data_IF_288725796340
#
_entry.id   IF_288725796340
#
_cell.length_a   1.000
_cell.length_b   1.000
_cell.length_c   1.000
_cell.angle_alpha   90.00
_cell.angle_beta   90.00
_cell.angle_gamma   90.00
#
_symmetry.space_group_name_H-M   'P 1'
#
loop_
_entity.id
_entity.type
_entity.pdbx_description
1 polymer ?
#
# COMPACT_ATOMS: atom_id res chain seq x y z
N UNK A 1 29.78 -17.56 53.58
CA UNK A 1 31.15 -18.66 53.09
C UNK A 1 31.39 -18.64 51.45
N UNK A 2 32.24 -17.75 51.69
CA UNK A 2 33.67 -18.17 50.98
C UNK A 2 33.49 -17.50 49.35
N UNK A 3 33.53 -16.81 48.44
CA UNK A 3 35.38 -16.13 48.40
C UNK A 3 35.98 -16.35 47.67
N UNK A 4 36.52 -16.31 46.04
CA UNK A 4 37.38 -16.08 45.84
C UNK A 4 37.16 -15.37 44.31
N UNK A 5 37.74 -14.40 44.17
CA UNK A 5 38.83 -13.58 43.31
C UNK A 5 39.61 -14.01 42.64
N UNK A 6 39.91 -13.60 41.66
CA UNK A 6 40.85 -13.58 40.89
C UNK A 6 41.01 -12.30 39.30
N UNK A 7 41.95 -11.61 39.59
CA UNK A 7 42.49 -10.44 38.60
C UNK A 7 44.09 -10.59 38.56
N UNK A 8 44.75 -9.76 37.73
CA UNK A 8 44.62 -10.17 36.35
C UNK A 8 46.30 -10.28 35.60
N UNK A 9 46.39 -10.23 34.14
CA UNK A 9 48.04 -10.67 34.08
C UNK A 9 48.05 -9.49 32.82
N UNK A 10 49.05 -8.63 32.81
CA UNK A 10 50.06 -7.63 32.00
C UNK A 10 50.18 -7.94 30.73
N UNK A 11 50.58 -7.09 29.80
CA UNK A 11 51.39 -6.53 28.49
C UNK A 11 52.60 -7.28 28.47
N UNK A 12 53.47 -7.29 27.35
CA UNK A 12 54.38 -6.36 27.36
C UNK A 12 54.20 -5.65 26.18
N UNK A 13 54.94 -3.94 26.58
CA UNK A 13 55.75 -3.16 25.80
C UNK A 13 56.60 -3.50 25.34
N UNK A 14 56.96 -2.73 23.96
CA UNK A 14 58.13 -2.72 23.16
C UNK A 14 57.87 -1.69 22.49
N UNK A 15 58.84 -0.63 23.04
CA UNK A 15 59.90 0.30 22.74
C UNK A 15 60.85 0.67 21.06
N UNK A 16 60.30 1.84 21.65
CA UNK A 16 61.25 3.23 20.61
C UNK A 16 62.16 2.95 20.16
N UNK A 17 62.99 3.15 18.73
CA UNK A 17 64.57 3.07 18.75
C UNK A 17 64.77 4.21 17.39
N UNK A 18 65.02 5.53 17.84
CA UNK A 18 65.41 6.85 17.19
C UNK A 18 66.86 6.37 16.31
N UNK A 19 67.28 6.84 15.08
CA UNK A 19 68.31 6.69 14.31
C UNK A 19 68.65 7.59 12.88
N UNK A 20 69.49 8.61 13.69
CA UNK A 20 69.60 9.69 12.80
C UNK A 20 70.97 9.62 12.11
N UNK A 21 71.04 10.33 11.21
CA UNK A 21 72.46 10.69 9.88
C UNK A 21 72.72 9.79 9.18
N UNK A 22 73.92 10.55 8.00
CA UNK A 22 73.94 11.13 7.54
C UNK A 22 74.87 11.23 6.16
N UNK A 23 74.41 12.52 5.19
CA UNK A 23 74.70 13.26 4.25
C UNK A 23 75.95 12.02 3.23
N UNK A 24 75.42 12.24 2.17
CA UNK A 24 76.77 12.55 1.33
C UNK A 24 76.14 13.10 -0.22
N UNK A 25 76.78 14.32 -0.67
CA UNK A 25 76.32 15.38 -1.82
C UNK A 25 77.17 14.75 -2.67
N UNK A 26 76.94 14.67 -4.11
CA UNK A 26 77.61 14.06 -5.56
C UNK A 26 77.40 15.31 -6.44
N UNK A 27 77.92 16.30 -6.93
CA UNK A 27 77.45 16.78 -8.02
C UNK A 27 78.46 16.33 -9.11
N UNK A 28 77.21 15.90 -10.78
CA UNK A 28 77.71 15.79 -11.62
C UNK A 28 77.54 16.29 -12.65
N UNK A 29 78.03 17.31 -13.09
CA UNK A 29 77.42 18.02 -14.98
C UNK A 29 77.07 16.92 -16.30
N UNK A 30 76.48 17.74 -16.80
CA UNK A 30 75.23 17.97 -17.97
C UNK A 30 75.70 17.35 -18.54
N UNK A 31 74.87 16.63 -19.62
CA UNK A 31 74.95 16.47 -21.01
C UNK A 31 73.36 16.70 -21.64
N UNK A 32 73.30 17.54 -22.46
CA UNK A 32 71.94 17.41 -23.65
C UNK A 32 71.45 16.10 -23.64
N UNK A 33 69.64 16.25 -23.51
CA UNK A 33 68.79 15.44 -24.13
C UNK A 33 67.50 16.12 -24.41
N UNK A 34 67.29 16.04 -25.57
CA UNK A 34 66.62 16.50 -26.69
C UNK A 34 65.02 16.21 -25.55
N UNK A 35 64.24 17.33 -26.30
CA UNK A 35 62.81 17.19 -25.50
C UNK A 35 62.10 16.15 -26.23
N UNK A 36 61.09 14.97 -25.35
CA UNK A 36 60.28 13.87 -25.66
C UNK A 36 59.06 14.91 -26.40
N UNK A 37 58.46 14.79 -27.05
CA UNK A 37 57.36 14.81 -27.89
C UNK A 37 56.05 14.58 -26.88
N UNK A 38 55.39 15.92 -26.66
CA UNK A 38 53.79 15.50 -25.82
C UNK A 38 52.77 14.52 -26.51
N UNK A 39 52.83 13.41 -26.04
CA UNK A 39 51.79 12.56 -26.39
C UNK A 39 50.72 12.92 -25.64
N UNK A 40 49.30 13.59 -26.38
CA UNK A 40 48.16 14.10 -25.81
C UNK A 40 47.66 13.30 -24.91
N UNK A 41 47.65 13.57 -23.23
CA UNK A 41 47.19 13.22 -22.62
C UNK A 41 45.73 12.66 -22.51
N UNK A 42 45.90 11.61 -22.19
CA UNK A 42 44.19 10.72 -22.36
C UNK A 42 43.53 11.20 -20.99
N UNK A 43 42.63 12.00 -21.32
CA UNK A 43 41.75 12.96 -20.45
C UNK A 43 41.08 11.47 -19.52
N UNK A 44 41.19 11.35 -18.65
CA UNK A 44 41.11 10.36 -17.62
C UNK A 44 39.34 10.63 -17.65
N UNK A 45 38.38 9.76 -17.77
CA UNK A 45 37.16 9.79 -17.85
C UNK A 45 36.82 10.89 -16.42
N UNK A 46 36.28 11.79 -16.55
CA UNK A 46 36.03 12.69 -15.05
C UNK A 46 34.53 11.70 -14.35
N UNK A 47 34.76 11.96 -13.21
CA UNK A 47 33.75 10.98 -12.08
C UNK A 47 32.46 10.87 -12.58
N UNK A 48 32.15 10.02 -13.36
CA UNK A 48 30.61 9.49 -13.66
C UNK A 48 29.90 10.04 -12.47
N UNK A 49 28.89 11.48 -12.97
CA UNK A 49 28.05 12.11 -11.98
C UNK A 49 27.31 10.47 -11.26
N UNK A 50 27.43 10.77 -10.34
CA UNK A 50 27.04 9.68 -9.26
C UNK A 50 24.75 9.87 -9.48
N UNK A 51 24.26 8.67 -9.89
CA UNK A 51 23.27 8.76 -9.74
C UNK A 51 22.18 8.61 -8.84
N UNK A 52 21.09 10.14 -8.36
CA UNK A 52 20.99 10.62 -7.12
C UNK A 52 20.02 9.22 -6.60
N UNK A 53 19.82 9.19 -5.20
CA UNK A 53 19.47 8.10 -4.65
C UNK A 53 17.68 8.50 -4.13
N UNK A 54 17.12 7.05 -3.98
CA UNK A 54 15.85 7.63 -3.84
C UNK A 54 14.92 6.65 -2.98
N UNK A 55 14.58 6.91 -1.61
CA UNK A 55 13.19 6.43 -1.11
C UNK A 55 12.50 6.57 -1.14
N UNK A 56 11.53 5.17 -1.50
CA UNK A 56 10.44 5.31 -2.73
C UNK A 56 9.28 4.93 -1.57
N UNK A 57 7.83 6.30 -1.22
CA UNK A 57 6.64 5.22 -0.40
C UNK A 57 5.70 5.49 -1.24
N UNK A 58 5.29 4.03 -1.51
CA UNK A 58 3.83 3.44 -2.14
C UNK A 58 2.85 3.66 -1.21
N UNK A 59 2.00 4.51 -1.50
CA UNK A 59 0.27 4.62 -0.85
C UNK A 59 -0.06 2.72 -0.73
N UNK A 60 -1.20 3.03 -0.02
CA UNK A 60 -2.54 2.24 -0.16
C UNK A 60 -3.57 2.36 -1.20
N UNK A 61 -4.03 2.19 -2.19
CA UNK A 61 -5.44 2.30 -3.45
C UNK A 61 -6.08 0.92 -3.26
N UNK A 62 -5.81 -0.23 -3.60
CA UNK A 62 -6.83 -1.37 -4.67
C UNK A 62 -6.14 -1.54 -5.82
N UNK A 63 -6.92 -1.54 -6.70
CA UNK A 63 -6.84 -1.34 -8.29
C UNK A 63 -5.82 0.08 -8.33
N UNK A 64 -5.83 0.77 -8.28
CA UNK A 64 -4.84 2.61 -8.41
C UNK A 64 -3.42 2.47 -8.21
N UNK A 65 -3.36 0.87 -6.97
CA UNK A 65 -1.76 0.90 -7.23
C UNK A 65 -0.86 -0.29 -8.30
N UNK A 66 -1.76 -0.21 -9.29
CA UNK A 66 -1.19 -0.65 -11.02
C UNK A 66 -0.18 0.78 -11.33
N UNK A 67 -0.76 1.79 -10.73
CA UNK A 67 0.22 3.18 -11.10
C UNK A 67 1.41 3.03 -10.70
N UNK A 68 1.67 3.11 -9.88
CA UNK A 68 3.23 2.36 -8.63
C UNK A 68 3.82 2.01 -10.03
N UNK A 69 3.16 1.14 -10.98
CA UNK A 69 4.11 0.22 -11.23
C UNK A 69 5.05 1.26 -12.61
N UNK A 70 3.93 2.31 -12.85
CA UNK A 70 4.01 3.40 -13.87
C UNK A 70 5.41 4.63 -13.47
N UNK A 71 5.20 4.52 -12.31
CA UNK A 71 5.71 5.85 -11.34
C UNK A 71 7.06 4.96 -11.16
N UNK A 72 7.00 3.77 -10.94
CA UNK A 72 8.70 3.24 -10.47
C UNK A 72 9.43 2.99 -11.92
N UNK A 73 8.79 2.79 -13.13
CA UNK A 73 9.03 2.72 -14.66
C UNK A 73 10.09 4.02 -14.49
N UNK A 74 9.40 4.91 -14.82
CA UNK A 74 9.70 6.41 -14.89
C UNK A 74 10.71 7.19 -14.10
N UNK A 75 10.85 6.70 -13.49
CA UNK A 75 12.24 6.92 -11.75
C UNK A 75 13.33 6.40 -12.38
N UNK A 76 13.34 5.01 -12.73
CA UNK A 76 14.14 4.13 -13.42
C UNK A 76 14.65 4.58 -14.82
N UNK A 77 13.72 4.95 -15.68
CA UNK A 77 13.69 5.37 -16.82
C UNK A 77 14.81 7.21 -16.72
N UNK A 78 14.28 7.80 -16.06
CA UNK A 78 15.17 9.29 -15.60
C UNK A 78 16.10 8.86 -15.05
N UNK A 79 17.19 7.85 -14.60
CA UNK A 79 18.53 7.52 -14.11
C UNK A 79 18.38 7.38 -12.22
N UNK A 80 16.84 7.43 -12.08
CA UNK A 80 17.22 7.64 -10.15
C UNK A 80 17.40 6.16 -10.02
N UNK A 81 18.59 5.85 -8.77
CA UNK A 81 18.42 4.72 -8.04
C UNK A 81 17.71 4.50 -7.26
N UNK A 82 16.48 4.02 -6.90
CA UNK A 82 15.91 3.28 -5.89
C UNK A 82 16.69 2.33 -4.94
N UNK A 83 16.75 2.98 -3.77
CA UNK A 83 17.87 2.35 -2.81
C UNK A 83 16.43 1.96 -1.01
N UNK A 84 15.49 2.37 -1.47
CA UNK A 84 14.29 1.70 -0.29
C UNK A 84 13.30 2.51 -0.75
N UNK A 85 12.18 1.35 -0.02
CA UNK A 85 10.93 1.09 -0.89
C UNK A 85 10.27 0.92 0.79
N UNK A 86 9.15 1.72 1.24
CA UNK A 86 8.04 1.52 2.12
C UNK A 86 6.68 1.26 1.43
N UNK A 87 6.24 -0.03 1.31
CA UNK A 87 4.76 -0.11 1.26
C UNK A 87 3.57 -0.41 1.84
N UNK A 88 2.54 0.00 1.64
CA UNK A 88 1.00 -0.06 2.11
C UNK A 88 0.20 -0.99 1.32
N UNK A 89 -0.58 -2.25 1.53
CA UNK A 89 -1.30 -2.65 0.48
C UNK A 89 -0.93 -3.26 -1.00
N UNK A 90 -1.61 -2.81 -1.70
CA UNK A 90 -0.79 -2.79 -3.22
C UNK A 90 0.06 -2.03 -3.31
N UNK A 91 0.74 -0.97 -2.70
CA UNK A 91 1.99 -0.34 -2.69
C UNK A 91 3.07 -1.06 -2.46
N UNK A 92 2.56 -2.42 -0.87
CA UNK A 92 3.77 -3.28 -0.59
C UNK A 92 3.63 -3.92 -1.85
N UNK A 93 2.70 -4.93 -2.26
CA UNK A 93 2.28 -5.83 -3.39
C UNK A 93 3.80 -5.39 -4.72
N UNK A 94 3.94 -4.59 -5.33
CA UNK A 94 4.25 -3.51 -6.35
C UNK A 94 5.61 -3.13 -5.88
N UNK A 95 5.68 -2.65 -4.48
CA UNK A 95 7.32 -2.38 -4.43
C UNK A 95 7.97 -3.96 -3.84
N UNK A 96 7.47 -4.82 -3.43
CA UNK A 96 7.75 -5.90 -2.83
C UNK A 96 8.49 -6.60 -3.98
N UNK A 97 7.33 -6.79 -5.53
CA UNK A 97 7.75 -7.30 -6.86
C UNK A 97 9.13 -6.57 -7.39
N UNK A 98 8.69 -5.17 -6.83
CA UNK A 98 10.09 -4.75 -7.69
C UNK A 98 11.50 -4.57 -6.80
N UNK A 99 11.41 -4.93 -5.74
CA UNK A 99 12.62 -4.98 -4.85
C UNK A 99 13.52 -6.18 -5.17
N UNK A 100 12.35 -7.69 -5.23
CA UNK A 100 12.66 -8.73 -5.50
C UNK A 100 12.96 -9.06 -7.43
N UNK A 101 12.74 -7.93 -8.13
CA UNK A 101 13.57 -8.22 -9.36
C UNK A 101 12.27 -8.47 -10.22
N UNK A 102 11.38 -8.67 -9.75
CA UNK A 102 10.04 -9.33 -10.18
C UNK A 102 8.79 -8.82 -10.82
N UNK A 103 9.06 -7.14 -10.78
CA UNK A 103 7.64 -6.31 -11.43
C UNK A 103 7.47 -6.52 -13.13
N UNK A 104 8.59 -6.61 -13.45
CA UNK A 104 8.01 -6.69 -14.90
C UNK A 104 7.37 -8.25 -15.22
N UNK A 105 7.67 -9.49 -14.47
CA UNK A 105 6.75 -11.09 -14.24
C UNK A 105 5.03 -10.04 -14.13
N UNK A 106 5.26 -9.89 -13.25
CA UNK A 106 3.90 -9.27 -12.47
C UNK A 106 3.18 -8.33 -13.22
N UNK A 107 3.90 -7.34 -13.85
CA UNK A 107 3.32 -6.01 -14.88
C UNK A 107 2.71 -6.86 -16.06
N UNK A 108 3.17 -8.07 -16.75
CA UNK A 108 3.16 -8.61 -17.66
C UNK A 108 1.80 -9.70 -17.76
N UNK A 109 1.75 -10.28 -16.13
CA UNK A 109 0.53 -10.96 -15.71
C UNK A 109 -0.68 -9.77 -15.48
N UNK A 110 -0.63 -8.63 -14.64
CA UNK A 110 -2.17 -8.30 -14.47
C UNK A 110 -1.96 -7.11 -15.68
N UNK A 111 -1.22 -7.04 -16.56
CA UNK A 111 -1.79 -6.59 -17.92
C UNK A 111 -2.70 -7.28 -18.88
N UNK A 112 -2.46 -8.47 -18.37
CA UNK A 112 -2.86 -10.23 -19.62
C UNK A 112 -4.41 -10.22 -19.25
N UNK A 113 -4.86 -9.76 -17.91
CA UNK A 113 -6.11 -10.08 -17.29
C UNK A 113 -7.42 -9.27 -17.93
N UNK A 114 -8.27 -9.78 -18.30
CA UNK A 114 -9.34 -9.53 -18.81
C UNK A 114 -10.27 -9.34 -17.61
N UNK A 115 -11.04 -8.82 -17.43
CA UNK A 115 -12.34 -8.51 -16.57
C UNK A 115 -12.95 -10.31 -16.06
N UNK A 116 -13.38 -10.55 -16.97
CA UNK A 116 -13.61 -12.13 -16.53
C UNK A 116 -12.69 -13.10 -15.95
N UNK A 117 -10.96 -12.24 -16.44
CA UNK A 117 -10.31 -13.25 -15.20
C UNK A 117 -9.71 -13.35 -13.75
N UNK A 118 -9.86 -11.86 -13.76
CA UNK A 118 -10.13 -10.59 -12.13
C UNK A 118 -11.49 -11.71 -11.20
N UNK A 119 -12.45 -11.98 -12.42
CA UNK A 119 -13.49 -12.34 -11.47
C UNK A 119 -13.15 -13.48 -11.02
N UNK A 120 -12.76 -14.40 -11.75
CA UNK A 120 -12.57 -16.24 -11.78
C UNK A 120 -10.85 -16.32 -10.23
N UNK A 121 -10.01 -15.21 -10.53
CA UNK A 121 -9.11 -14.97 -9.77
C UNK A 121 -9.85 -14.24 -8.09
N UNK A 122 -10.81 -14.06 -7.80
CA UNK A 122 -12.00 -13.51 -6.58
C UNK A 122 -12.56 -14.75 -6.59
N UNK A 123 -11.40 -15.29 -5.25
CA UNK A 123 -12.14 -16.32 -4.80
C UNK A 123 -13.48 -16.24 -4.14
N UNK A 124 -14.43 -15.97 -4.14
CA UNK A 124 -15.87 -15.55 -3.62
C UNK A 124 -16.13 -16.56 -2.10
N UNK A 125 -16.00 -16.23 -1.21
CA UNK A 125 -16.41 -17.18 -0.13
C UNK A 125 -17.29 -16.48 0.50
N UNK A 126 -18.91 -16.94 1.06
CA UNK A 126 -19.72 -16.78 1.78
C UNK A 126 -19.43 -16.63 3.47
N UNK A 127 -18.30 -16.94 3.94
CA UNK A 127 -18.51 -17.25 4.68
C UNK A 127 -17.73 -15.81 6.03
N UNK A 128 -18.14 -15.63 7.19
CA UNK A 128 -18.54 -14.63 8.02
C UNK A 128 -17.05 -13.36 8.41
N UNK A 129 -16.06 -13.88 8.02
CA UNK A 129 -15.42 -12.52 8.33
C UNK A 129 -14.29 -12.55 7.05
N UNK A 130 -14.63 -12.39 5.66
CA UNK A 130 -14.10 -12.13 4.60
C UNK A 130 -15.17 -12.75 3.49
N UNK A 131 -15.24 -11.91 2.21
CA UNK A 131 -16.35 -12.50 0.91
C UNK A 131 -15.12 -12.91 0.35
N UNK A 132 -13.81 -12.72 0.31
CA UNK A 132 -12.86 -13.25 -0.95
C UNK A 132 -11.35 -13.74 0.01
N UNK A 133 -11.03 -14.80 -0.44
CA UNK A 133 -9.93 -15.62 0.10
C UNK A 133 -8.41 -14.94 -0.62
N UNK A 134 -9.04 -14.60 -1.61
CA UNK A 134 -7.27 -14.25 -2.62
C UNK A 134 -6.50 -14.87 -2.46
N UNK A 135 -6.47 -16.45 -2.56
CA UNK A 135 -5.90 -17.25 -2.47
C UNK A 135 -5.09 -17.61 -4.29
N UNK A 136 -5.34 -17.74 -4.69
CA UNK A 136 -4.92 -18.01 -6.48
C UNK A 136 -4.15 -16.58 -6.73
N UNK A 137 -4.93 -15.05 -6.64
CA UNK A 137 -3.66 -14.17 -6.50
C UNK A 137 -2.73 -14.59 -5.77
N UNK A 138 -2.65 -14.77 -4.33
CA UNK A 138 -1.71 -14.92 -3.62
C UNK A 138 -0.93 -16.38 -4.13
N UNK A 139 -1.84 -16.96 -4.52
CA UNK A 139 -0.64 -18.29 -5.09
C UNK A 139 0.34 -17.91 -6.35
N UNK A 140 0.08 -16.89 -7.22
CA UNK A 140 0.58 -16.54 -8.29
C UNK A 140 1.77 -16.08 -7.84
N UNK A 141 1.50 -14.85 -7.13
CA UNK A 141 2.65 -14.00 -6.74
C UNK A 141 3.36 -15.01 -5.78
N UNK A 142 3.09 -15.68 -4.77
CA UNK A 142 4.22 -16.55 -4.13
C UNK A 142 4.98 -17.61 -4.87
N UNK A 143 4.53 -17.84 -6.31
CA UNK A 143 4.78 -18.43 -7.41
C UNK A 143 6.36 -17.54 -7.93
N UNK A 144 5.74 -16.05 -8.69
CA UNK A 144 6.71 -15.36 -8.61
C UNK A 144 7.83 -15.09 -7.72
N UNK A 145 7.56 -14.86 -6.42
CA UNK A 145 8.40 -14.45 -5.11
C UNK A 145 9.14 -15.78 -4.77
N UNK A 146 9.22 -16.85 -5.00
CA UNK A 146 9.72 -17.73 -4.39
C UNK A 146 9.86 -18.03 -3.01
N UNK A 147 11.07 -18.38 -2.35
CA UNK A 147 11.44 -18.64 -1.24
C UNK A 147 12.02 -17.04 -0.52
N UNK A 148 11.83 -15.77 -1.30
CA UNK A 148 12.38 -14.56 -1.13
C UNK A 148 12.01 -14.28 0.34
N UNK A 149 12.87 -13.59 0.67
CA UNK A 149 13.49 -12.67 2.56
C UNK A 149 13.50 -11.46 2.14
N UNK A 150 12.96 -10.54 2.49
CA UNK A 150 12.95 -9.11 3.06
C UNK A 150 14.57 -8.95 3.44
N UNK A 151 14.82 -9.45 4.20
CA UNK A 151 17.01 -9.24 4.82
C UNK A 151 17.90 -9.84 3.81
N UNK A 152 17.15 -10.66 2.17
CA UNK A 152 18.02 -10.64 1.39
C UNK A 152 17.71 -10.05 -0.04
N UNK A 153 16.65 -8.66 0.32
CA UNK A 153 16.84 -7.95 -1.41
C UNK A 153 17.99 -7.02 -1.45
N UNK A 154 18.36 -6.82 -2.81
CA UNK A 154 18.87 -5.64 -3.01
C UNK A 154 18.87 -4.32 -2.76
N UNK A 155 17.83 -3.87 -1.97
CA UNK A 155 17.41 -2.88 -1.53
C UNK A 155 16.70 -2.96 -0.40
N UNK A 156 16.70 -2.05 0.54
CA UNK A 156 15.58 -1.76 1.84
C UNK A 156 14.05 -1.69 1.88
N UNK A 157 13.50 -2.72 1.99
CA UNK A 157 11.55 -2.92 1.91
C UNK A 157 11.15 -3.02 2.95
N UNK A 158 10.40 -2.40 3.58
CA UNK A 158 9.19 -2.59 4.74
C UNK A 158 7.71 -2.40 4.02
N UNK A 159 7.60 -3.88 4.44
CA UNK A 159 5.58 -3.71 3.98
C UNK A 159 4.97 -3.57 5.39
N UNK A 160 3.65 -2.78 5.62
CA UNK A 160 2.96 -2.32 6.85
C UNK A 160 1.72 -2.76 6.61
N UNK A 161 1.35 -3.73 7.57
CA UNK A 161 0.37 -4.10 8.14
C UNK A 161 -0.29 -3.72 9.21
N UNK A 162 -1.31 -3.98 9.81
CA UNK A 162 -1.96 -3.72 10.95
C UNK A 162 -2.08 -5.17 11.89
N UNK A 163 -1.90 -4.72 13.42
CA UNK A 163 -2.02 -5.87 14.14
C UNK A 163 -3.07 -5.78 14.40
N UNK A 164 -4.45 -6.05 13.91
CA UNK A 164 -6.09 -5.55 14.45
C UNK A 164 -6.29 -5.40 16.00
N UNK A 165 -5.70 -6.57 16.47
CA UNK A 165 -6.10 -6.97 18.42
C UNK A 165 -5.00 -5.83 19.10
N UNK A 166 -3.93 -5.38 18.23
CA UNK A 166 -2.91 -4.81 19.37
C UNK A 166 -2.97 -2.91 18.80
N UNK A 167 -3.86 -2.93 18.36
CA UNK A 167 -4.43 -1.60 17.24
C UNK A 167 -3.05 -0.62 17.37
N UNK A 168 -2.10 -1.60 16.44
CA UNK A 168 -0.55 -0.94 16.32
C UNK A 168 -0.40 -1.48 14.38
N UNK A 169 0.67 -0.51 14.32
CA UNK A 169 1.34 -0.52 13.31
C UNK A 169 2.48 -2.20 13.21
N UNK A 170 2.69 -2.88 11.94
CA UNK A 170 3.58 -3.38 12.05
C UNK A 170 4.16 -3.46 10.86
N UNK A 171 5.71 -3.22 11.05
CA UNK A 171 6.43 -3.28 9.46
C UNK A 171 7.52 -4.68 9.76
N UNK A 172 7.21 -5.20 8.90
CA UNK A 172 8.01 -6.24 8.03
C UNK A 172 9.11 -5.51 7.43
N UNK A 173 10.18 -5.86 7.81
CA UNK A 173 11.50 -5.63 7.54
C UNK A 173 12.46 -6.87 7.59
N UNK A 174 12.18 -7.93 8.09
CA UNK A 174 12.54 -9.28 7.60
C UNK A 174 11.65 -10.21 7.36
N UNK A 175 11.85 -11.54 7.19
CA UNK A 175 11.17 -12.86 7.45
C UNK A 175 10.70 -12.79 5.64
N UNK A 176 9.59 -13.88 5.30
CA UNK A 176 9.00 -14.09 4.08
C UNK A 176 8.57 -13.03 3.56
N UNK A 177 8.96 -12.74 2.37
CA UNK A 177 8.33 -11.46 1.41
C UNK A 177 6.65 -11.51 1.08
N UNK A 178 6.37 -12.90 0.65
CA UNK A 178 5.52 -13.39 0.62
C UNK A 178 3.70 -13.32 1.31
N UNK A 179 4.77 -13.56 2.65
CA UNK A 179 4.10 -13.96 4.01
C UNK A 179 3.56 -11.43 4.82
N UNK A 180 4.63 -11.23 4.63
CA UNK A 180 4.60 -9.84 4.60
C UNK A 180 3.90 -9.26 3.34
N UNK A 181 3.83 -9.45 2.00
CA UNK A 181 2.89 -8.75 0.64
C UNK A 181 1.73 -8.89 1.91
N UNK A 182 1.30 -10.15 1.90
CA UNK A 182 -0.23 -11.06 2.11
C UNK A 182 -0.41 -10.32 3.46
N UNK A 183 -0.27 -9.92 4.77
CA UNK A 183 -0.53 -9.04 5.61
C UNK A 183 -0.28 -8.09 5.27
N UNK A 184 -0.16 -7.29 4.60
CA UNK A 184 0.00 -5.67 4.36
C UNK A 184 -1.80 -5.87 2.97
N UNK A 185 -2.41 -6.84 2.46
CA UNK A 185 -3.22 -6.25 1.29
C UNK A 185 -4.09 -7.23 1.90
N UNK A 186 -4.45 -7.81 3.48
CA UNK A 186 -5.62 -7.90 4.11
C UNK A 186 -6.75 -7.05 4.69
N UNK A 187 -7.20 -6.25 3.44
CA UNK A 187 -8.65 -5.80 3.93
C UNK A 187 -9.20 -6.31 4.60
N UNK A 188 -9.82 -5.44 5.90
CA UNK A 188 -10.95 -5.92 6.53
C UNK A 188 -12.03 -6.19 5.30
N UNK A 189 -12.91 -7.49 5.99
CA UNK A 189 -14.27 -7.92 5.12
C UNK A 189 -14.50 -7.83 3.65
N UNK A 190 -13.23 -7.76 2.99
CA UNK A 190 -12.70 -7.94 1.15
C UNK A 190 -11.50 -9.56 1.48
N UNK A 191 -10.52 -9.62 2.06
CA UNK A 191 -9.54 -10.53 2.16
C UNK A 191 -9.51 -11.20 3.48
N UNK A 192 -9.62 -12.28 3.80
CA UNK A 192 -9.22 -12.99 5.19
C UNK A 192 -7.95 -12.57 5.81
N UNK A 193 -8.33 -11.75 6.92
CA UNK A 193 -6.95 -11.71 8.00
C UNK A 193 -6.45 -12.68 7.74
N UNK A 194 -4.42 -12.65 7.91
CA UNK A 194 -3.89 -13.77 8.30
C UNK A 194 -3.23 -13.41 9.82
N UNK A 195 -3.56 -15.09 10.06
CA UNK A 195 -2.65 -15.26 11.71
C UNK A 195 -1.58 -15.39 11.59
N UNK A 196 -0.62 -14.47 11.98
CA UNK A 196 0.52 -14.57 12.35
C UNK A 196 1.21 -14.25 13.27
N UNK A 197 1.77 -15.42 14.04
CA UNK A 197 2.80 -15.55 15.68
C UNK A 197 1.47 -14.81 16.38
N UNK A 198 0.25 -15.77 16.26
CA UNK A 198 -0.68 -14.80 17.53
C UNK A 198 -1.16 -13.73 17.39
N UNK A 199 -0.79 -13.05 16.18
CA UNK A 199 -1.26 -11.65 15.81
C UNK A 199 -2.10 -11.81 15.02
N UNK A 200 -3.55 -10.70 14.60
CA UNK A 200 -4.43 -11.15 13.91
C UNK A 200 -4.24 -9.85 12.42
N UNK A 201 -3.54 -9.88 11.83
CA UNK A 201 -2.74 -9.06 10.32
C UNK A 201 -4.15 -8.66 10.02
N UNK A 202 -4.00 -7.53 9.50
CA UNK A 202 -4.92 -6.95 8.32
C UNK A 202 -4.43 -5.96 7.65
N UNK A 203 -4.87 -5.36 6.08
CA UNK A 203 -4.49 -4.35 5.31
C UNK A 203 -3.60 -3.05 6.47
N UNK A 204 -2.32 -2.65 6.16
CA UNK A 204 -1.48 -1.41 6.80
C UNK A 204 -2.30 0.42 6.66
N UNK A 205 -3.24 0.16 5.90
CA UNK A 205 -3.98 1.41 5.48
C UNK A 205 -4.87 1.30 6.63
N UNK A 206 -5.30 0.77 7.32
CA UNK A 206 -6.01 1.30 8.59
C UNK A 206 -5.60 2.23 9.50
N UNK A 207 -4.07 2.09 9.43
CA UNK A 207 -3.46 2.95 10.36
C UNK A 207 -2.47 3.78 9.96
N UNK A 208 -1.97 3.05 8.78
CA UNK A 208 -0.86 4.09 7.89
C UNK A 208 -0.61 4.11 6.57
N UNK A 209 -1.84 4.46 5.54
CA UNK A 209 -1.85 4.40 4.26
C UNK A 209 -0.60 5.10 3.39
N UNK A 210 -0.05 5.66 3.75
CA UNK A 210 1.21 6.41 3.30
C UNK A 210 2.50 5.94 3.98
N UNK A 211 3.21 4.72 3.84
CA UNK A 211 4.18 4.93 4.87
C UNK A 211 5.50 5.63 4.66
N UNK A 212 5.26 6.74 5.11
CA UNK A 212 6.90 7.81 4.58
C UNK A 212 8.48 7.30 5.75
N UNK A 213 7.31 7.00 7.07
CA UNK A 213 8.50 7.29 8.39
C UNK A 213 9.62 5.89 7.99
N UNK A 214 8.90 4.61 7.23
CA UNK A 214 10.18 3.93 7.35
C UNK A 214 11.68 4.24 6.36
N UNK A 215 11.10 5.24 5.88
CA UNK A 215 11.87 5.55 4.39
C UNK A 215 13.20 6.70 4.93
N UNK A 216 12.86 7.46 6.09
CA UNK A 216 13.46 8.52 6.16
C UNK A 216 14.73 8.20 6.81
N UNK A 217 14.91 6.74 7.31
CA UNK A 217 16.28 6.18 7.52
C UNK A 217 17.12 5.69 6.55
N UNK A 218 17.13 5.69 5.27
CA UNK A 218 17.75 5.32 4.40
C UNK A 218 18.70 5.96 3.66
N UNK A 219 18.94 7.19 4.56
CA UNK A 219 20.05 8.17 3.89
C UNK A 219 19.95 8.54 2.20
N UNK A 220 19.07 8.54 1.58
CA UNK A 220 18.55 8.63 0.09
C UNK A 220 18.48 10.45 -0.16
N UNK A 221 18.51 10.70 -1.53
CA UNK A 221 18.82 12.08 -1.49
C UNK A 221 17.68 12.77 -1.79
N UNK A 222 16.55 11.35 -2.03
CA UNK A 222 15.56 11.97 -1.83
C UNK A 222 14.14 11.30 -1.21
N UNK A 223 12.96 11.85 -0.82
CA UNK A 223 12.38 10.62 -0.58
C UNK A 223 11.08 11.35 -1.05
N UNK A 224 11.03 9.93 -2.02
CA UNK A 224 8.94 9.86 -3.42
C UNK A 224 8.06 9.33 -2.78
N UNK A 225 6.91 10.27 -2.24
CA UNK A 225 6.00 9.63 -1.82
C UNK A 225 4.83 9.45 -3.67
N UNK A 226 4.26 8.08 -3.82
CA UNK A 226 3.25 8.01 -4.41
C UNK A 226 1.86 8.03 -3.74
N UNK A 227 0.57 9.20 -3.90
CA UNK A 227 -0.30 9.13 -2.83
C UNK A 227 -1.57 8.43 -3.60
N UNK A 228 -2.11 7.46 -3.44
CA UNK A 228 -3.61 6.81 -4.33
C UNK A 228 -5.21 7.56 -4.27
N UNK A 229 -4.79 8.24 -2.81
CA UNK A 229 -6.04 9.23 -2.40
C UNK A 229 -5.97 10.14 -2.72
N UNK A 230 -4.84 11.21 -3.66
CA UNK A 230 -5.11 12.58 -4.18
C UNK A 230 -6.28 12.83 -4.69
N UNK A 231 -6.92 14.24 -3.79
CA UNK A 231 -7.73 14.78 -4.35
C UNK A 231 -8.27 15.63 -5.49
N UNK A 232 -9.03 15.16 -6.45
CA UNK A 232 -9.49 15.55 -7.26
C UNK A 232 -10.24 17.14 -7.18
N UNK A 233 -9.44 17.83 -7.86
CA UNK A 233 -9.79 19.77 -7.75
C UNK A 233 -11.13 19.56 -8.19
N UNK A 234 -11.48 18.90 -9.06
CA UNK A 234 -13.02 19.41 -9.88
C UNK A 234 -14.28 18.59 -8.99
N UNK A 235 -13.69 18.11 -7.84
CA UNK A 235 -15.46 17.38 -6.80
C UNK A 235 -15.31 17.70 -5.54
N UNK A 236 -15.69 19.07 -5.53
CA UNK A 236 -15.92 20.04 -4.13
C UNK A 236 -17.35 19.83 -4.05
N UNK A 237 -18.41 19.57 -5.05
CA UNK A 237 -19.80 19.68 -4.67
C UNK A 237 -20.38 18.20 -5.51
N UNK A 238 -21.22 17.76 -5.07
CA UNK A 238 -22.48 16.70 -5.96
C UNK A 238 -22.52 17.79 -7.15
N UNK A 239 -22.46 16.88 -8.08
CA UNK A 239 -23.13 17.81 -9.42
C UNK A 239 -24.33 17.09 -9.12
N UNK A 240 -25.45 18.51 -9.55
CA UNK A 240 -27.03 18.87 -9.56
C UNK A 240 -27.03 17.71 -10.73
N UNK A 241 -26.97 17.55 -11.84
CA UNK A 241 -26.93 16.63 -12.93
C UNK A 241 -26.00 15.14 -12.71
N UNK A 242 -27.39 14.45 -12.19
CA UNK A 242 -27.47 12.85 -12.07
C UNK A 242 -26.72 12.50 -12.95
N UNK A 243 -25.98 11.61 -12.02
CA UNK A 243 -25.49 10.41 -12.71
C UNK A 243 -25.82 9.81 -14.37
N UNK A 244 -24.70 10.21 -14.92
CA UNK A 244 -25.02 9.69 -16.94
C UNK A 244 -25.08 7.76 -16.65
N UNK A 245 -26.23 7.01 -16.92
CA UNK A 245 -25.95 5.97 -17.05
C UNK A 245 -25.22 5.11 -17.99
N UNK A 246 -24.14 5.96 -18.84
CA UNK A 246 -23.16 5.27 -19.60
C UNK A 246 -22.21 4.50 -19.35
N UNK A 247 -21.70 4.29 -17.93
CA UNK A 247 -20.76 3.42 -17.74
C UNK A 247 -21.14 1.93 -17.14
N UNK A 248 -21.25 1.27 -18.09
CA UNK A 248 -21.05 -0.42 -17.88
C UNK A 248 -20.57 -0.78 -16.83
N UNK A 249 -20.01 -0.35 -15.86
CA UNK A 249 -19.57 -0.75 -14.72
C UNK A 249 -20.32 -2.16 -14.19
N UNK A 250 -19.72 -3.13 -14.36
CA UNK A 250 -20.57 -4.14 -13.28
C UNK A 250 -21.24 -4.08 -12.31
N UNK A 251 -22.12 -3.55 -11.52
CA UNK A 251 -22.44 -3.30 -10.04
C UNK A 251 -22.69 -4.23 -9.94
N UNK A 252 -21.59 -4.25 -8.44
CA UNK A 252 -21.37 -5.59 -7.64
C UNK A 252 -22.44 -6.26 -6.82
N UNK A 253 -24.10 -5.09 -6.93
CA UNK A 253 -24.95 -6.02 -6.62
C UNK A 253 -25.82 -6.43 -7.46
N UNK A 254 -25.83 -5.86 -8.84
CA UNK A 254 -26.28 -6.70 -10.08
C UNK A 254 -25.49 -8.05 -10.32
N UNK A 255 -23.77 -8.00 -9.88
CA UNK A 255 -23.03 -8.92 -10.20
C UNK A 255 -23.42 -10.18 -9.33
N UNK A 256 -23.71 -9.67 -7.67
CA UNK A 256 -24.10 -10.58 -6.53
C UNK A 256 -25.09 -11.11 -6.85
N UNK A 257 -26.68 -10.29 -7.39
CA UNK A 257 -27.49 -10.70 -8.20
C UNK A 257 -27.87 -11.91 -9.36
N UNK A 258 -26.90 -11.58 -9.92
CA UNK A 258 -26.87 -13.02 -11.22
C UNK A 258 -25.79 -14.05 -10.65
N UNK A 259 -24.84 -14.00 -9.66
CA UNK A 259 -24.12 -14.81 -8.61
C UNK A 259 -25.29 -15.78 -8.25
N UNK A 260 -25.91 -15.15 -7.17
CA UNK A 260 -27.46 -15.72 -6.41
C UNK A 260 -27.99 -15.95 -7.57
N UNK A 261 -28.59 -15.64 -8.45
CA UNK A 261 -29.33 -16.21 -9.46
C UNK A 261 -29.22 -17.80 -10.01
N UNK A 262 -27.70 -17.23 -10.69
CA UNK A 262 -26.92 -18.50 -11.55
C UNK A 262 -26.21 -20.07 -10.27
N UNK A 263 -26.31 -18.96 -9.38
CA UNK A 263 -26.03 -20.15 -7.85
C UNK A 263 -27.54 -20.99 -7.50
N UNK A 264 -28.67 -20.34 -7.61
CA UNK A 264 -30.16 -20.59 -7.33
C UNK A 264 -30.56 -21.82 -8.92
N UNK A 265 -29.73 -21.92 -9.68
CA UNK A 265 -30.05 -22.60 -10.91
C UNK A 265 -29.31 -23.99 -10.70
N UNK A 266 -28.15 -23.86 -9.98
CA UNK A 266 -27.01 -25.60 -9.51
C UNK A 266 -27.78 -25.68 -8.35
N UNK A 267 -27.74 -24.94 -7.30
CA UNK A 267 -28.45 -25.19 -5.68
C UNK A 267 -30.18 -25.58 -5.73
N UNK A 268 -30.58 -26.90 -5.59
CA UNK A 268 -31.99 -26.63 -5.30
C UNK A 268 -31.92 -25.90 -3.94
N UNK A 269 -32.39 -24.75 -3.61
CA UNK A 269 -32.29 -24.04 -2.30
C UNK A 269 -33.43 -24.99 -1.41
N UNK A 270 -34.44 -25.85 -1.79
CA UNK A 270 -35.29 -26.35 -0.58
C UNK A 270 -34.97 -27.50 -0.46
N UNK A 271 -33.46 -28.11 -1.15
CA UNK A 271 -32.74 -29.50 -0.45
C UNK A 271 -31.80 -28.40 0.59
N UNK A 272 -31.33 -27.77 0.85
CA UNK A 272 -30.35 -26.77 1.91
C UNK A 272 -31.64 -26.54 2.49
N UNK A 273 -33.12 -26.00 2.83
CA UNK A 273 -34.04 -25.82 3.60
C UNK A 273 -34.56 -27.10 4.65
N UNK A 274 -34.31 -27.97 3.75
CA UNK A 274 -34.82 -29.57 4.67
C UNK A 274 -33.35 -29.79 5.41
N UNK A 275 -32.30 -29.47 4.99
CA UNK A 275 -31.00 -29.66 5.84
C UNK A 275 -30.85 -28.57 7.30
N UNK A 276 -31.21 -27.69 7.23
CA UNK A 276 -31.60 -26.31 8.30
C UNK A 276 -32.18 -26.11 9.19
N UNK A 277 -33.21 -27.03 8.90
CA UNK A 277 -34.61 -27.38 9.63
C UNK A 277 -34.46 -27.96 10.51
N UNK A 278 -33.94 -28.79 10.52
CA UNK A 278 -33.42 -30.13 11.03
C UNK A 278 -32.04 -30.43 12.58
N UNK A 279 -32.05 -28.83 12.48
CA UNK A 279 -31.50 -28.20 13.95
C UNK A 279 -31.40 -26.86 14.48
N UNK A 280 -32.86 -27.02 15.52
CA UNK A 280 -32.85 -25.13 16.17
C UNK A 280 -34.38 -25.65 16.48
N UNK A 281 -35.17 -26.89 17.05
CA UNK A 281 -35.78 -26.36 18.50
C UNK A 281 -34.99 -25.84 19.38
N UNK A 282 -35.02 -24.87 19.35
CA UNK A 282 -34.90 -23.86 20.70
C UNK A 282 -35.95 -23.72 21.94
N UNK A 283 -35.82 -24.25 22.28
CA UNK A 283 -36.89 -23.93 24.13
C UNK A 283 -37.05 -22.36 23.87
N UNK A 284 -38.14 -21.99 23.68
CA UNK A 284 -38.71 -20.75 24.01
C UNK A 284 -39.24 -20.91 25.26
N UNK A 285 -38.82 -20.37 26.33
CA UNK A 285 -39.55 -20.19 27.36
C UNK A 285 -40.67 -19.47 27.45
N UNK A 286 -41.64 -19.60 28.56
CA UNK A 286 -43.13 -18.59 28.12
C UNK A 286 -42.43 -17.56 29.11
N UNK A 287 -41.56 -17.23 29.39
CA UNK A 287 -41.23 -15.82 29.67
C UNK A 287 -40.76 -15.66 28.89
N UNK A 288 -39.87 -15.68 28.00
CA UNK A 288 -39.52 -14.51 26.81
C UNK A 288 -40.60 -14.31 25.78
N UNK A 289 -41.40 -14.94 25.57
CA UNK A 289 -42.60 -14.93 24.70
C UNK A 289 -43.70 -13.31 25.75
N UNK A 290 -43.70 -13.45 26.91
CA UNK A 290 -44.37 -12.47 27.58
C UNK A 290 -43.89 -10.86 27.70
N UNK A 291 -41.96 -11.24 27.83
CA UNK A 291 -41.38 -9.96 27.27
C UNK A 291 -41.03 -9.57 25.88
N UNK A 292 -41.47 -9.74 24.88
CA UNK A 292 -41.53 -9.54 23.75
C UNK A 292 -42.79 -8.89 23.56
N UNK A 293 -44.13 -9.58 24.10
CA UNK A 293 -45.32 -8.85 24.35
C UNK A 293 -45.31 -7.27 24.86
N UNK A 294 -44.92 -7.51 26.05
CA UNK A 294 -45.01 -6.34 26.92
C UNK A 294 -43.61 -5.23 26.08
N UNK A 295 -42.66 -5.48 25.39
CA UNK A 295 -42.01 -4.47 24.65
C UNK A 295 -42.85 -3.81 23.43
N UNK A 296 -43.43 -5.05 23.03
CA UNK A 296 -44.72 -4.28 21.59
C UNK A 296 -45.83 -3.07 22.37
N UNK A 297 -46.26 -3.66 22.88
CA UNK A 297 -47.35 -2.42 23.92
C UNK A 297 -46.33 -1.50 24.64
N UNK A 298 -45.51 -1.36 24.75
CA UNK A 298 -44.86 -0.22 25.17
C UNK A 298 -44.37 0.70 23.63
N UNK A 299 -43.94 0.10 23.11
CA UNK A 299 -43.36 0.94 21.51
C UNK A 299 -44.41 1.30 21.17
N UNK A 300 -45.93 0.48 21.27
CA UNK A 300 -47.20 1.11 20.76
C UNK A 300 -48.19 2.60 21.36
N UNK A 301 -48.21 2.50 22.73
CA UNK A 301 -47.72 3.62 23.95
C UNK A 301 -46.99 4.77 23.78
N UNK A 302 -46.01 4.84 23.41
CA UNK A 302 -45.19 5.98 22.95
C UNK A 302 -45.21 6.45 21.33
N UNK A 303 -46.00 5.79 20.23
CA UNK A 303 -46.64 6.21 19.31
C UNK A 303 -47.99 6.65 19.10
N UNK A 304 -48.42 6.68 20.50
CA UNK A 304 -49.60 7.63 20.65
C UNK A 304 -49.68 8.32 21.49
N UNK A 305 -48.30 9.09 21.60
CA UNK A 305 -48.50 10.42 22.62
C UNK A 305 -47.75 11.57 21.26
N UNK A 306 -47.50 11.14 20.44
CA UNK A 306 -46.91 12.23 19.54
C UNK A 306 -48.22 12.96 18.98
N UNK A 307 -47.67 14.34 19.11
CA UNK A 307 -49.00 15.33 18.46
C UNK A 307 -48.62 15.32 17.27
N UNK A 308 -50.07 15.44 16.16
CA UNK A 308 -49.82 15.69 14.90
C UNK A 308 -49.11 16.72 14.42
N UNK A 309 -48.63 17.90 15.14
CA UNK A 309 -48.00 18.49 14.77
C UNK A 309 -46.24 18.23 14.87
N UNK A 310 -45.79 17.46 15.87
CA UNK A 310 -44.53 16.72 16.24
C UNK A 310 -43.97 15.59 14.88
N UNK A 311 -45.41 15.40 14.56
CA UNK A 311 -45.41 13.98 13.72
C UNK A 311 -44.60 14.41 12.00
N UNK A 312 -45.21 15.95 11.73
CA UNK A 312 -44.71 16.65 10.68
C UNK A 312 -43.68 17.31 10.61
N UNK A 313 -43.12 17.41 11.47
CA UNK A 313 -41.43 18.01 11.85
C UNK A 313 -40.82 17.00 11.66
N UNK A 314 -41.06 15.71 12.00
CA UNK A 314 -39.92 14.75 11.91
C UNK A 314 -40.29 13.52 10.57
N UNK A 315 -41.37 14.11 9.59
CA UNK A 315 -41.55 13.45 8.19
C UNK A 315 -40.67 14.65 6.92
N UNK A 316 -40.10 15.91 7.56
CA UNK A 316 -39.48 17.04 6.65
C UNK A 316 -38.21 16.11 6.96
N UNK A 317 -37.34 15.38 7.79
CA UNK A 317 -36.07 15.11 7.21
C UNK A 317 -36.49 14.36 6.20
N UNK A 318 -35.73 14.84 4.74
CA UNK A 318 -35.67 14.41 3.72
C UNK A 318 -34.82 12.53 3.62
N UNK A 319 -35.61 12.02 4.30
CA UNK A 319 -34.69 10.32 3.88
C UNK A 319 -34.31 10.34 2.13
N UNK A 320 -32.96 10.83 2.65
CA UNK A 320 -32.21 10.04 1.37
C UNK A 320 -32.57 8.77 0.77
N UNK A 321 -33.26 9.01 -0.40
CA UNK A 321 -33.05 7.51 -0.50
C UNK A 321 -32.14 6.99 -1.55
N UNK A 322 -31.22 6.24 -0.33
CA UNK A 322 -29.60 5.81 -1.00
C UNK A 322 -29.79 4.94 -2.10
N UNK A 323 -31.03 4.39 -2.28
CA UNK A 323 -31.36 3.04 -3.42
C UNK A 323 -31.17 4.54 -4.98
N UNK A 324 -31.80 5.65 -4.65
CA UNK A 324 -31.98 6.50 -5.87
C UNK A 324 -30.69 7.05 -5.98
N UNK A 325 -29.38 7.32 -4.77
CA UNK A 325 -28.42 7.65 -5.24
C UNK A 325 -27.33 6.69 -6.20
N UNK A 326 -27.75 5.29 -5.98
CA UNK A 326 -26.39 4.43 -6.75
C UNK A 326 -26.07 4.08 -5.15
N UNK A 327 -25.92 4.22 -3.95
CA UNK A 327 -25.20 3.76 -3.55
C UNK A 327 -25.87 2.82 -2.47
N UNK A 328 -24.72 1.51 -2.59
CA UNK A 328 -25.10 0.31 -1.49
C UNK A 328 -24.56 0.71 -0.22
N UNK A 329 -24.92 -0.25 0.73
CA UNK A 329 -24.35 -0.27 2.22
C UNK A 329 -22.79 -0.28 1.99
N UNK A 330 -22.24 -1.51 1.11
CA UNK A 330 -21.01 -1.62 1.02
C UNK A 330 -19.99 -0.13 0.38
N UNK A 331 -20.77 0.36 -0.66
CA UNK A 331 -19.61 1.92 -1.00
C UNK A 331 -19.63 2.88 0.35
N UNK A 332 -20.76 3.07 0.81
CA UNK A 332 -20.78 3.76 2.10
C UNK A 332 -20.22 3.67 2.99
N UNK A 333 -19.41 2.20 3.32
CA UNK A 333 -18.27 1.44 4.41
C UNK A 333 -17.29 1.22 3.33
N UNK A 334 -17.37 1.70 2.01
CA UNK A 334 -15.54 1.51 1.47
C UNK A 334 -15.57 3.37 1.71
N UNK A 335 -16.14 4.35 1.12
CA UNK A 335 -16.07 5.89 0.71
C UNK A 335 -15.62 6.33 2.10
N UNK A 336 -16.14 5.36 3.55
CA UNK A 336 -15.96 6.08 5.27
C UNK A 336 -14.55 5.38 5.31
N UNK A 337 -13.61 4.29 4.83
CA UNK A 337 -12.48 3.63 4.78
C UNK A 337 -11.90 4.53 4.15
N UNK A 338 -12.39 5.02 3.24
CA UNK A 338 -11.48 5.50 2.23
C UNK A 338 -11.18 7.68 2.41
N UNK A 339 -12.16 7.82 3.27
CA UNK A 339 -12.00 9.08 4.15
C UNK A 339 -11.23 9.31 5.40
N UNK A 340 -11.55 8.12 5.77
CA UNK A 340 -10.57 7.86 7.09
C UNK A 340 -8.85 7.84 6.70
N UNK A 341 -8.77 7.17 5.62
CA UNK A 341 -7.42 6.63 4.69
C UNK A 341 -7.02 8.73 4.52
N UNK A 342 -7.63 9.08 3.82
CA UNK A 342 -7.58 10.30 3.18
C UNK A 342 -7.01 10.90 4.14
N UNK A 343 -7.76 11.17 5.80
CA UNK A 343 -7.60 11.92 6.66
C UNK A 343 -5.89 11.54 7.17
N UNK A 344 -5.71 10.45 7.74
CA UNK A 344 -4.26 9.64 8.11
C UNK A 344 -3.28 9.97 6.64
N UNK A 345 -3.49 9.95 5.94
CA UNK A 345 -2.71 10.68 4.54
C UNK A 345 -2.07 12.57 5.08
N UNK A 346 -3.17 12.99 5.39
CA UNK A 346 -3.01 14.34 5.36
C UNK A 346 -1.86 14.75 6.74
N UNK A 347 -2.19 13.69 7.89
CA UNK A 347 -1.56 14.05 9.27
C UNK A 347 -0.18 13.36 8.84
N UNK A 348 -0.10 12.34 7.47
CA UNK A 348 1.45 11.76 7.96
C UNK A 348 2.02 12.81 6.91
N UNK A 349 1.59 12.98 5.69
CA UNK A 349 2.13 14.20 5.01
C UNK A 349 3.03 15.70 5.77
N UNK A 350 1.63 15.92 7.00
CA UNK A 350 1.85 17.63 7.83
C UNK A 350 3.45 17.16 8.29
N UNK A 351 3.50 15.62 9.35
CA UNK A 351 4.61 15.49 10.26
C UNK A 351 5.99 15.00 9.11
N UNK A 352 5.77 14.66 8.57
CA UNK A 352 6.85 14.21 7.50
C UNK A 352 6.58 14.04 6.26
N UNK A 353 7.21 15.56 5.55
CA UNK A 353 6.72 15.67 4.06
C UNK A 353 7.97 14.82 3.19
N UNK A 354 7.59 14.39 2.16
CA UNK A 354 8.38 14.16 1.08
C UNK A 354 8.83 14.98 0.31
N UNK A 355 10.01 14.74 -0.14
CA UNK A 355 10.68 15.75 -1.02
C UNK A 355 9.77 15.92 -2.48
N UNK A 356 9.17 14.69 -2.80
CA UNK A 356 8.09 14.41 -4.01
C UNK A 356 7.37 13.90 -3.55
N UNK A 357 6.19 14.53 -3.81
CA UNK A 357 4.43 14.18 -3.38
C UNK A 357 4.13 13.67 -5.30
N UNK A 358 4.11 12.49 -5.41
CA UNK A 358 2.89 12.13 -6.59
C UNK A 358 1.52 11.95 -6.05
N UNK A 359 0.31 12.68 -6.70
CA UNK A 359 -1.09 12.30 -6.41
C UNK A 359 -1.71 11.69 -7.50
N UNK A 360 -1.66 10.41 -7.63
CA UNK A 360 -2.66 9.64 -7.98
C UNK A 360 -4.80 10.03 -8.00
N UNK A 361 -4.89 10.42 -8.81
CA UNK A 361 -6.95 11.18 -8.19
C UNK A 361 -7.23 9.51 -7.86
N UNK A 362 -7.75 9.56 -6.45
CA UNK A 362 -8.60 9.03 -5.81
C UNK A 362 -9.99 8.27 -6.96
N UNK A 363 -10.72 9.08 -7.69
CA UNK A 363 -11.61 9.18 -8.92
C UNK A 363 -10.77 8.57 -10.20
N UNK A 364 -9.47 8.19 -10.41
CA UNK A 364 -8.90 7.06 -11.58
C UNK A 364 -10.02 6.23 -11.74
N UNK A 365 -10.05 5.37 -10.88
CA UNK A 365 -10.54 4.18 -10.97
C UNK A 365 -11.34 3.52 -9.34
N UNK A 366 -11.99 2.81 -9.83
CA UNK A 366 -12.73 1.69 -8.35
C UNK A 366 -11.71 1.36 -7.68
N UNK A 367 -11.87 0.75 -6.52
CA UNK A 367 -10.41 -0.26 -5.97
C UNK A 367 -10.34 -1.27 -6.49
N UNK A 368 -11.44 -1.62 -7.14
CA UNK A 368 -11.41 -3.18 -7.39
C UNK A 368 -11.20 -3.71 -8.69
N UNK A 369 -11.43 -2.49 -9.62
CA UNK A 369 -11.26 -2.14 -10.96
C UNK A 369 -9.85 -3.22 -11.51
N UNK A 370 -9.64 -3.80 -11.32
CA UNK A 370 -8.24 -4.98 -11.19
C UNK A 370 -7.90 -4.81 -12.88
N UNK A 371 -9.26 -4.55 -13.44
CA UNK A 371 -8.94 -5.17 -15.10
C UNK A 371 -8.31 -3.80 -15.70
N UNK A 372 -8.39 -3.05 -15.54
CA UNK A 372 -7.85 -1.91 -16.02
C UNK A 372 -6.20 -1.71 -15.35
N UNK A 373 -4.91 -2.32 -15.28
CA UNK A 373 -4.20 -1.96 -14.90
C UNK A 373 -3.01 -1.85 -16.06
N UNK A 374 -3.47 -1.76 -17.53
CA UNK A 374 -2.80 -0.83 -18.73
C UNK A 374 -3.01 0.58 -18.65
N UNK A 375 -4.60 0.86 -18.24
CA UNK A 375 -4.55 2.37 -17.89
C UNK A 375 -3.65 3.22 -16.86
N UNK A 376 -3.96 2.60 -15.57
CA UNK A 376 -3.37 2.72 -14.53
C UNK A 376 -2.20 2.88 -14.24
N UNK A 377 -1.50 2.23 -15.29
CA UNK A 377 0.26 1.98 -15.20
C UNK A 377 0.23 3.00 -16.11
N UNK A 378 -0.22 3.15 -17.17
CA UNK A 378 -0.15 4.88 -18.01
C UNK A 378 -0.25 6.00 -16.99
N UNK A 379 -1.09 5.98 -16.29
CA UNK A 379 -1.79 7.14 -15.65
C UNK A 379 -0.76 7.21 -14.52
N UNK A 380 0.17 6.40 -14.21
CA UNK A 380 0.99 6.36 -12.87
C UNK A 380 2.02 6.98 -13.17
N UNK A 381 2.80 6.68 -15.14
CA UNK A 381 3.59 7.27 -15.55
C UNK A 381 4.13 8.56 -15.84
N UNK A 382 2.71 9.11 -16.60
CA UNK A 382 2.37 10.32 -16.65
C UNK A 382 1.99 11.65 -15.71
N UNK A 383 2.08 11.06 -14.45
CA UNK A 383 1.59 11.55 -13.02
C UNK A 383 2.91 11.83 -12.61
N UNK A 384 4.33 10.91 -12.35
CA UNK A 384 5.41 11.11 -12.07
C UNK A 384 6.28 11.75 -13.10
N UNK A 385 6.09 11.77 -14.51
CA UNK A 385 6.65 12.33 -15.04
C UNK A 385 6.56 13.78 -14.96
N UNK A 386 5.12 14.22 -14.98
CA UNK A 386 4.53 15.49 -14.72
C UNK A 386 5.16 15.96 -13.58
N UNK A 387 5.31 15.20 -12.42
CA UNK A 387 5.97 15.49 -10.59
C UNK A 387 7.79 16.11 -10.89
N UNK A 388 8.09 15.13 -11.48
CA UNK A 388 9.85 15.03 -11.75
C UNK A 388 10.24 16.28 -12.82
N UNK A 389 9.58 16.51 -13.77
CA UNK A 389 9.64 18.06 -14.59
C UNK A 389 9.72 19.01 -13.92
N UNK A 390 8.32 18.96 -13.13
CA UNK A 390 8.42 20.24 -12.21
C UNK A 390 9.38 20.50 -11.13
N UNK A 391 10.25 19.20 -10.54
CA UNK A 391 11.11 19.10 -9.44
C UNK A 391 12.27 19.75 -10.10
N UNK A 392 12.66 19.27 -11.23
CA UNK A 392 13.71 19.29 -12.01
C UNK A 392 13.57 20.95 -12.26
N UNK A 393 13.42 21.47 -12.88
CA UNK A 393 13.27 22.70 -13.00
C UNK A 393 12.97 23.68 -12.42
N UNK A 394 12.19 23.48 -11.06
CA UNK A 394 12.49 24.12 -9.95
C UNK A 394 13.89 24.01 -9.18
N UNK A 395 14.41 22.76 -8.71
CA UNK A 395 15.89 22.68 -8.50
C UNK A 395 17.10 23.60 -9.59
N UNK A 396 16.55 23.60 -10.96
CA UNK A 396 17.85 24.14 -12.03
C UNK A 396 17.50 26.01 -11.65
N UNK A 397 16.42 26.44 -11.54
CA UNK A 397 16.13 28.15 -11.31
C UNK A 397 16.71 28.38 -9.66
N UNK A 398 16.68 27.70 -8.91
CA UNK A 398 17.01 27.94 -7.73
C UNK A 398 18.56 27.59 -7.64
N UNK A 399 19.08 27.72 -8.38
CA UNK A 399 20.97 27.36 -8.16
C UNK A 399 21.33 26.51 -7.23
N UNK A 400 22.68 25.89 -7.60
CA UNK A 400 23.16 25.31 -6.61
C UNK A 400 22.99 25.86 -5.25
N UNK A 401 22.27 25.27 -4.16
CA UNK A 401 22.45 24.98 -3.18
C UNK A 401 23.86 25.29 -2.41
N UNK A 402 24.71 26.29 -2.01
CA UNK A 402 25.93 26.22 -1.40
C UNK A 402 25.56 25.91 -0.26
N UNK A 403 26.16 24.59 -0.28
CA UNK A 403 26.47 23.89 1.10
C UNK A 403 28.13 24.65 1.97
#
# INVERSE_FOLDING_TARGET
MADSTDKPAAGPEQTVTSGTEDKASTVVKGSDVSAPSSEPAEEKPGPEARRPTVALTLGSGGARGYAHIGAIEVLVERGYDIIAISGCSMGALVGGMYAAGKMQAYKDWVTGLGQFDVLKLLDVTFNSVGAIRGEKIFSVVREMLGETRIENLPIAYTAVATDLLAHKEIWFQEGPLDQAIRASVAIPSVVTPLVLNGRVLVDGALLNPLPIIPTISSHADLIVAVNLSGEDERRRRIPDAAFSQDDEGVDVDEWMDTIREKASRWFDWDTLKSLTAKKGESDETPEDKISREMKKKDIRKQESKTSPETKKAQEEHETIDWDKLGIGKFDVMNLTVETMQSALVQYKLAGYPPDLLVNIPKNASRSYDYHKAPELIQLGRERMSAALDRFETNRNSSGPLAI
#
